data_IF_231466235594
#
_entry.id   IF_231466235594
#
_cell.length_a   1.000
_cell.length_b   1.000
_cell.length_c   1.000
_cell.angle_alpha   90.00
_cell.angle_beta   90.00
_cell.angle_gamma   90.00
#
_symmetry.space_group_name_H-M   'P 1'
#
loop_
_entity.id
_entity.type
_entity.pdbx_description
1 polymer ?
#
# COMPACT_ATOMS: atom_id res chain seq x y z
N UNK A 1 -23.75 -23.61 24.99
CA UNK A 1 -25.48 -24.41 24.24
C UNK A 1 -25.64 -23.14 23.32
N UNK A 2 -26.37 -23.62 21.96
CA UNK A 2 -26.36 -22.25 21.17
C UNK A 2 -27.97 -21.82 21.56
N UNK A 3 -28.15 -20.30 21.49
CA UNK A 3 -29.54 -19.99 22.15
C UNK A 3 -31.33 -20.67 20.65
N UNK A 4 -31.44 -20.63 21.59
CA UNK A 4 -32.89 -20.73 20.72
C UNK A 4 -32.81 -19.68 19.67
N UNK A 5 -32.90 -18.39 19.76
CA UNK A 5 -32.86 -17.26 18.63
C UNK A 5 -31.47 -17.90 17.55
N UNK A 6 -30.23 -18.02 18.03
CA UNK A 6 -29.29 -18.80 17.40
C UNK A 6 -29.47 -20.02 16.34
N UNK A 7 -30.13 -20.96 17.05
CA UNK A 7 -30.79 -21.29 16.08
C UNK A 7 -31.85 -22.11 15.20
N UNK A 8 -32.61 -20.77 15.68
CA UNK A 8 -33.60 -20.26 14.23
C UNK A 8 -33.10 -19.57 13.75
N UNK A 9 -31.93 -18.94 13.59
CA UNK A 9 -31.42 -18.06 12.48
C UNK A 9 -30.75 -18.45 11.38
N UNK A 10 -30.04 -19.84 12.35
CA UNK A 10 -29.46 -20.96 11.43
C UNK A 10 -30.23 -21.52 10.74
N UNK A 11 -31.36 -22.02 11.29
CA UNK A 11 -31.85 -23.05 10.34
C UNK A 11 -33.01 -21.97 9.37
N UNK A 12 -33.14 -20.85 9.53
CA UNK A 12 -34.21 -19.75 7.96
C UNK A 12 -32.79 -19.62 7.28
N UNK A 13 -30.95 -19.72 7.58
CA UNK A 13 -30.22 -19.58 6.84
C UNK A 13 -29.40 -20.54 5.98
N UNK A 14 -30.34 -21.92 6.54
CA UNK A 14 -29.65 -23.39 6.24
C UNK A 14 -28.55 -23.77 6.59
N UNK A 15 -27.84 -23.25 7.97
CA UNK A 15 -26.84 -23.72 8.07
C UNK A 15 -27.08 -24.70 9.20
N UNK A 16 -27.90 -25.13 9.45
CA UNK A 16 -28.43 -26.05 10.41
C UNK A 16 -28.31 -27.62 9.44
N UNK A 17 -27.38 -28.04 10.14
CA UNK A 17 -27.55 -29.38 9.24
C UNK A 17 -27.36 -30.50 10.63
N UNK A 18 -27.51 -32.12 10.24
CA UNK A 18 -27.46 -33.47 10.51
C UNK A 18 -28.16 -33.29 11.84
N UNK A 19 -27.78 -33.95 12.98
CA UNK A 19 -28.58 -33.86 13.87
C UNK A 19 -29.10 -32.92 14.71
N UNK A 20 -28.86 -31.64 14.64
CA UNK A 20 -29.26 -30.32 14.71
C UNK A 20 -29.78 -30.15 14.75
N UNK A 21 -30.23 -30.15 13.54
CA UNK A 21 -31.90 -29.99 12.29
C UNK A 21 -32.92 -30.74 12.99
N UNK A 22 -32.76 -31.91 13.20
CA UNK A 22 -34.13 -33.04 13.70
C UNK A 22 -33.99 -32.67 14.97
N UNK A 23 -33.24 -32.40 16.15
CA UNK A 23 -33.37 -32.04 17.66
C UNK A 23 -34.34 -30.82 17.33
N UNK A 24 -33.88 -29.70 16.62
CA UNK A 24 -34.86 -28.08 16.17
C UNK A 24 -35.59 -28.43 15.70
N UNK A 25 -36.02 -29.14 15.07
CA UNK A 25 -37.10 -29.35 14.02
C UNK A 25 -38.20 -30.26 15.09
N UNK A 26 -37.91 -31.03 15.59
CA UNK A 26 -38.33 -31.60 17.30
C UNK A 26 -38.96 -30.84 18.09
N UNK A 27 -38.34 -29.82 18.42
CA UNK A 27 -38.23 -28.72 19.34
C UNK A 27 -39.26 -27.77 19.22
N UNK A 28 -39.65 -27.69 17.91
CA UNK A 28 -40.86 -26.98 17.35
C UNK A 28 -42.24 -27.16 17.86
N UNK A 29 -43.14 -26.24 18.06
CA UNK A 29 -44.56 -26.65 18.71
C UNK A 29 -45.16 -26.82 17.62
N UNK A 30 -45.05 -25.91 16.28
CA UNK A 30 -45.80 -26.26 15.13
C UNK A 30 -44.92 -25.99 14.17
N UNK A 31 -44.35 -26.84 14.26
CA UNK A 31 -43.39 -27.01 12.33
C UNK A 31 -43.89 -26.55 10.81
N UNK A 32 -45.23 -26.55 10.63
CA UNK A 32 -45.70 -25.88 9.95
C UNK A 32 -46.03 -24.03 9.47
N UNK A 33 -46.45 -23.63 10.78
CA UNK A 33 -46.15 -22.48 11.12
C UNK A 33 -44.87 -21.59 10.76
N UNK A 34 -43.91 -22.50 11.97
CA UNK A 34 -42.89 -22.02 11.72
C UNK A 34 -41.84 -21.70 10.06
N UNK A 35 -42.56 -23.03 9.50
CA UNK A 35 -42.09 -23.02 8.30
C UNK A 35 -42.57 -21.66 7.08
N UNK A 36 -43.72 -21.26 7.66
CA UNK A 36 -44.67 -20.29 6.80
C UNK A 36 -43.92 -18.87 7.50
N UNK A 37 -43.62 -18.93 9.01
CA UNK A 37 -42.54 -17.78 9.25
C UNK A 37 -41.60 -17.61 9.00
N UNK A 38 -40.65 -18.58 8.42
CA UNK A 38 -39.53 -18.90 7.31
C UNK A 38 -39.35 -18.36 5.82
N UNK A 39 -40.77 -18.78 5.46
CA UNK A 39 -41.25 -18.71 3.83
C UNK A 39 -41.09 -16.59 4.15
N UNK A 40 -41.70 -16.03 4.86
CA UNK A 40 -42.27 -14.78 5.09
C UNK A 40 -40.94 -13.77 5.55
N UNK A 41 -40.23 -14.48 6.20
CA UNK A 41 -38.82 -14.33 6.56
C UNK A 41 -37.85 -13.96 5.28
N UNK A 42 -37.93 -14.96 4.22
CA UNK A 42 -37.29 -14.82 2.85
C UNK A 42 -38.06 -13.81 2.30
N UNK A 43 -38.92 -13.70 1.99
CA UNK A 43 -39.78 -13.19 1.50
C UNK A 43 -39.64 -11.68 1.46
N UNK A 44 -39.59 -11.28 2.81
CA UNK A 44 -39.40 -10.24 3.20
C UNK A 44 -38.07 -9.53 2.96
N UNK A 45 -36.70 -10.42 2.96
CA UNK A 45 -35.32 -10.35 2.87
C UNK A 45 -35.13 -9.96 1.18
N UNK A 46 -35.99 -10.83 0.57
CA UNK A 46 -36.07 -10.57 -1.13
C UNK A 46 -36.42 -9.26 -1.33
N UNK A 47 -37.69 -9.21 -0.91
CA UNK A 47 -38.51 -7.48 -0.99
C UNK A 47 -37.55 -6.48 -0.34
N UNK A 48 -36.98 -6.61 0.84
CA UNK A 48 -35.96 -5.84 0.99
C UNK A 48 -34.83 -4.95 0.35
N UNK A 49 -33.86 -6.54 -0.34
CA UNK A 49 -33.17 -6.29 -1.22
C UNK A 49 -33.54 -5.43 -2.56
N UNK A 50 -34.87 -5.59 -3.11
CA UNK A 50 -35.27 -5.04 -4.60
C UNK A 50 -35.51 -3.38 -4.01
N UNK A 51 -35.75 -2.94 -2.95
CA UNK A 51 -36.01 -1.80 -2.45
C UNK A 51 -34.94 -1.03 -2.25
N UNK A 52 -33.82 -1.72 -1.37
CA UNK A 52 -32.48 -1.20 -1.14
C UNK A 52 -31.78 -0.93 -2.71
N UNK A 53 -31.98 -1.95 -3.11
CA UNK A 53 -31.10 -1.70 -4.58
C UNK A 53 -30.07 -0.51 -4.62
N UNK A 54 -28.83 -1.06 -3.66
CA UNK A 54 -27.73 -0.50 -3.38
C UNK A 54 -27.97 0.67 -5.17
N UNK A 55 -26.85 2.27 -4.29
CA UNK A 55 -26.43 3.02 -5.21
C UNK A 55 -25.23 2.11 -6.04
N UNK A 56 -25.08 2.37 -7.63
CA UNK A 56 -25.00 1.77 -8.68
C UNK A 56 -23.71 2.50 -7.79
N UNK A 57 -22.30 1.07 -7.95
CA UNK A 57 -21.03 1.44 -7.53
C UNK A 57 -20.25 1.68 -8.24
N UNK A 58 -19.82 3.16 -8.52
CA UNK A 58 -19.10 3.75 -9.47
C UNK A 58 -17.75 3.16 -10.29
N UNK A 59 -17.42 1.79 -9.45
CA UNK A 59 -16.06 1.13 -10.30
C UNK A 59 -16.25 -0.04 -10.11
N UNK A 60 -17.90 -0.45 -10.90
CA UNK A 60 -17.99 -2.18 -10.38
C UNK A 60 -17.32 -2.90 -11.29
N UNK A 61 -16.54 -2.74 -11.96
CA UNK A 61 -15.55 -3.64 -13.11
C UNK A 61 -14.49 -3.92 -12.17
N UNK A 62 -14.19 -2.89 -11.04
CA UNK A 62 -12.38 -3.03 -10.53
C UNK A 62 -12.96 -4.01 -9.48
N UNK A 63 -14.16 -4.01 -8.67
CA UNK A 63 -14.90 -5.24 -8.27
C UNK A 63 -14.22 -6.57 -8.34
N UNK A 64 -15.80 -6.30 -9.69
CA UNK A 64 -15.84 -7.95 -10.23
C UNK A 64 -14.66 -8.15 -10.80
N UNK A 65 -13.53 -8.02 -10.80
CA UNK A 65 -12.26 -7.82 -11.46
C UNK A 65 -11.71 -8.66 -10.11
N UNK A 66 -10.94 -8.22 -9.32
CA UNK A 66 -10.63 -8.53 -7.97
C UNK A 66 -11.31 -9.89 -7.38
N UNK A 67 -12.90 -10.07 -7.72
CA UNK A 67 -13.40 -10.78 -6.93
C UNK A 67 -13.53 -11.76 -7.99
N UNK A 68 -13.18 -12.05 -9.21
CA UNK A 68 -13.48 -13.23 -9.98
C UNK A 68 -11.74 -13.41 -9.98
N UNK A 69 -11.07 -12.90 -10.14
CA UNK A 69 -9.31 -13.16 -9.24
C UNK A 69 -9.25 -13.75 -8.42
N UNK A 70 -9.97 -13.63 -7.13
CA UNK A 70 -10.03 -14.38 -5.91
C UNK A 70 -10.42 -15.63 -6.11
N UNK A 71 -12.10 -15.61 -6.78
CA UNK A 71 -12.71 -16.92 -7.08
C UNK A 71 -11.44 -17.40 -8.13
N UNK A 72 -10.98 -17.15 -8.93
CA UNK A 72 -10.55 -18.40 -9.60
C UNK A 72 -9.31 -18.95 -9.04
N UNK A 73 -8.52 -18.06 -8.14
CA UNK A 73 -7.20 -18.19 -6.85
C UNK A 73 -7.69 -19.62 -6.19
N UNK A 74 -9.00 -19.19 -5.22
CA UNK A 74 -9.41 -20.39 -4.79
C UNK A 74 -9.66 -21.71 -5.05
N UNK A 75 -10.42 -21.35 -6.56
CA UNK A 75 -10.76 -22.84 -7.55
C UNK A 75 -9.84 -23.45 -7.77
N UNK A 76 -8.38 -23.08 -8.67
CA UNK A 76 -7.16 -23.30 -8.75
C UNK A 76 -6.57 -23.98 -7.52
N UNK A 77 -6.32 -23.19 -6.10
CA UNK A 77 -6.08 -24.25 -5.41
C UNK A 77 -7.36 -25.00 -4.67
N UNK A 78 -7.96 -25.71 -5.36
CA UNK A 78 -8.62 -26.65 -4.56
C UNK A 78 -8.51 -28.11 -5.40
N UNK A 79 -8.30 -28.09 -6.68
CA UNK A 79 -7.96 -28.56 -7.53
C UNK A 79 -6.49 -29.37 -7.73
N UNK A 80 -5.85 -29.02 -7.09
CA UNK A 80 -4.01 -29.13 -6.54
C UNK A 80 -4.19 -29.90 -5.24
N UNK A 81 -4.96 -30.01 -4.43
CA UNK A 81 -5.65 -29.74 -2.98
C UNK A 81 -5.60 -31.19 -2.65
N UNK A 82 -5.73 -32.47 -3.48
CA UNK A 82 -6.43 -33.99 -3.15
C UNK A 82 -5.19 -34.86 -3.31
N UNK A 83 -4.05 -34.51 -3.41
CA UNK A 83 -3.20 -35.67 -3.71
C UNK A 83 -1.67 -35.59 -2.93
N UNK A 84 -1.35 -34.34 -2.08
CA UNK A 84 -0.70 -33.44 -1.27
C UNK A 84 -0.97 -33.71 0.32
N UNK A 85 -0.99 -34.74 0.94
CA UNK A 85 -1.14 -34.86 2.74
C UNK A 85 0.25 -34.41 2.90
N UNK A 86 0.81 -33.86 3.82
CA UNK A 86 1.72 -34.22 4.69
C UNK A 86 3.10 -33.09 4.56
N UNK A 87 3.20 -32.52 3.31
CA UNK A 87 4.35 -31.81 3.65
C UNK A 87 4.46 -30.43 2.89
N UNK A 88 3.96 -29.54 3.72
CA UNK A 88 3.74 -28.20 3.39
C UNK A 88 4.46 -26.89 4.19
N UNK A 89 5.17 -27.34 4.65
CA UNK A 89 6.23 -26.47 5.86
C UNK A 89 7.57 -26.56 5.31
N UNK A 90 8.06 -27.30 4.03
CA UNK A 90 9.55 -26.73 4.52
C UNK A 90 9.76 -26.20 2.92
N UNK A 91 9.09 -26.19 2.09
CA UNK A 91 9.19 -24.97 0.97
C UNK A 91 9.80 -23.73 0.93
N UNK A 92 8.84 -22.80 1.84
CA UNK A 92 8.72 -21.69 1.89
C UNK A 92 10.23 -20.87 2.53
N UNK A 93 10.86 -22.11 3.29
CA UNK A 93 12.17 -21.61 4.35
C UNK A 93 13.59 -21.49 3.40
N UNK A 94 13.14 -22.67 2.18
CA UNK A 94 14.28 -22.64 1.45
C UNK A 94 14.63 -21.34 0.07
N UNK A 95 12.99 -21.34 -0.01
CA UNK A 95 13.22 -19.76 -0.87
C UNK A 95 13.55 -18.62 -0.50
N UNK A 96 12.76 -18.22 0.70
CA UNK A 96 13.27 -17.09 1.88
C UNK A 96 15.22 -17.27 1.97
N UNK A 97 15.62 -18.54 2.33
CA UNK A 97 17.05 -18.41 2.16
C UNK A 97 17.97 -18.22 0.92
N UNK A 98 17.30 -19.20 -0.11
CA UNK A 98 18.10 -18.97 -1.28
C UNK A 98 17.83 -16.72 -2.19
N UNK A 99 16.80 -16.63 -1.61
CA UNK A 99 16.44 -14.85 -1.71
C UNK A 99 17.10 -13.84 -0.88
N UNK A 100 17.62 -14.22 0.63
CA UNK A 100 17.97 -13.77 1.32
C UNK A 100 19.66 -13.72 0.59
N UNK A 101 20.26 -14.97 0.51
CA UNK A 101 21.38 -15.45 -0.41
C UNK A 101 21.58 -14.45 -1.43
N UNK A 102 20.72 -14.35 -2.48
CA UNK A 102 20.66 -13.62 -3.75
C UNK A 102 20.72 -12.15 -3.78
N UNK A 103 20.27 -11.64 -2.57
CA UNK A 103 20.06 -10.29 -2.26
C UNK A 103 21.23 -9.97 -1.70
N UNK A 104 22.10 -10.64 -0.63
CA UNK A 104 23.15 -10.50 0.22
C UNK A 104 24.34 -10.36 -1.20
N UNK A 105 24.45 -11.24 -2.04
CA UNK A 105 25.19 -11.34 -2.85
C UNK A 105 25.03 -10.17 -4.22
N UNK A 106 23.81 -9.67 -4.38
CA UNK A 106 24.05 -8.60 -5.35
C UNK A 106 24.88 -7.49 -4.48
N UNK A 107 24.16 -6.99 -2.94
CA UNK A 107 24.72 -6.04 -2.34
C UNK A 107 26.06 -6.01 -2.21
N UNK A 108 26.68 -7.42 -1.86
CA UNK A 108 28.03 -7.67 -1.96
C UNK A 108 28.47 -7.13 -3.06
N UNK A 109 28.48 -7.55 -4.47
CA UNK A 109 29.11 -7.11 -5.68
C UNK A 109 28.82 -5.27 -5.93
N UNK A 110 27.97 -4.73 -5.71
CA UNK A 110 27.49 -3.46 -5.80
C UNK A 110 28.50 -2.43 -4.92
N UNK A 111 28.38 -2.88 -3.60
CA UNK A 111 29.17 -2.25 -2.58
C UNK A 111 30.54 -2.43 -2.91
N UNK A 112 31.48 -3.59 -2.90
CA UNK A 112 32.46 -3.95 -3.95
C UNK A 112 32.80 -2.89 -5.20
N UNK A 113 31.93 -3.00 -6.27
CA UNK A 113 31.96 -1.66 -7.07
C UNK A 113 31.87 -0.15 -6.60
N UNK A 114 30.94 -0.16 -6.19
CA UNK A 114 31.06 1.39 -5.44
C UNK A 114 32.13 2.04 -4.58
N UNK A 115 32.57 0.78 -4.00
CA UNK A 115 33.99 1.33 -3.04
C UNK A 115 35.28 1.31 -4.06
N UNK A 116 35.21 0.53 -5.18
CA UNK A 116 36.33 0.79 -6.27
C UNK A 116 36.01 1.62 -6.93
N UNK A 117 35.21 1.79 -7.25
CA UNK A 117 34.62 3.38 -7.54
C UNK A 117 35.27 4.52 -7.47
N UNK A 118 35.25 4.84 -6.21
CA UNK A 118 35.66 5.72 -5.21
C UNK A 118 36.87 4.89 -4.62
N UNK A 119 38.06 4.92 -5.84
CA UNK A 119 39.39 4.98 -5.61
C UNK A 119 39.76 6.47 -4.35
N UNK A 120 40.82 6.56 -3.61
CA UNK A 120 40.92 7.38 -2.59
C UNK A 120 41.35 8.79 -3.13
N UNK A 121 40.38 9.61 -4.32
CA UNK A 121 41.17 10.89 -4.50
C UNK A 121 40.33 11.67 -4.85
N UNK A 122 38.73 11.80 -4.45
CA UNK A 122 37.95 12.75 -4.82
C UNK A 122 36.96 13.31 -3.57
N UNK A 123 37.30 13.02 -2.42
CA UNK A 123 36.10 13.51 -1.28
C UNK A 123 37.15 15.36 -0.77
N UNK A 124 37.47 16.10 -2.07
CA UNK A 124 37.59 17.60 -1.80
C UNK A 124 36.54 18.16 -2.50
N UNK A 125 36.03 18.06 -3.90
CA UNK A 125 35.32 18.90 -4.68
C UNK A 125 33.61 19.08 -4.24
N UNK A 126 33.20 18.92 -3.30
CA UNK A 126 32.25 19.34 -2.60
C UNK A 126 32.06 20.17 -0.97
N UNK A 127 33.41 20.70 -1.00
CA UNK A 127 33.60 21.77 -0.15
C UNK A 127 32.67 22.87 -0.41
N UNK A 128 31.86 23.54 -0.40
CA UNK A 128 31.22 25.14 -0.60
C UNK A 128 31.86 25.69 0.40
N UNK A 129 33.32 26.06 -0.36
CA UNK A 129 33.40 27.10 0.56
C UNK A 129 32.97 28.36 1.04
N UNK A 130 32.00 28.72 1.61
CA UNK A 130 31.78 29.76 2.05
C UNK A 130 32.51 30.84 2.32
N UNK A 131 32.86 31.82 1.08
CA UNK A 131 33.70 32.66 1.56
C UNK A 131 32.57 34.39 1.55
N UNK A 132 32.59 34.46 2.86
CA UNK A 132 31.69 35.23 3.64
C UNK A 132 33.26 36.61 3.17
N UNK A 133 32.82 37.43 1.86
CA UNK A 133 33.35 38.54 2.06
C UNK A 133 32.53 39.45 2.61
N UNK A 134 33.28 39.84 3.76
CA UNK A 134 32.23 41.13 4.43
C UNK A 134 32.52 42.25 3.53
N UNK A 135 31.47 42.97 3.02
CA UNK A 135 31.39 44.35 2.19
C UNK A 135 31.69 45.12 3.35
N UNK A 136 32.62 46.49 3.28
CA UNK A 136 32.78 47.45 3.80
C UNK A 136 31.64 48.10 4.59
N UNK A 137 31.82 47.93 5.78
CA UNK A 137 30.31 48.56 6.75
C UNK A 137 29.97 49.87 6.31
N UNK A 138 30.37 50.82 5.66
CA UNK A 138 30.21 51.99 5.63
C UNK A 138 28.93 52.54 4.07
N UNK A 139 29.22 51.66 3.46
CA UNK A 139 27.93 51.67 2.35
C UNK A 139 27.13 50.81 2.03
N UNK A 140 26.98 50.02 3.06
CA UNK A 140 25.67 49.04 2.60
C UNK A 140 25.53 48.14 3.65
N UNK A 141 24.75 48.15 5.15
CA UNK A 141 25.11 47.55 6.16
C UNK A 141 24.17 46.38 6.13
N UNK A 142 23.48 46.12 5.31
CA UNK A 142 22.56 44.88 4.80
C UNK A 142 22.68 44.07 3.54
N UNK A 143 23.80 44.12 2.90
CA UNK A 143 23.63 43.31 2.02
C UNK A 143 25.09 42.13 1.63
N UNK A 144 24.44 41.11 1.64
CA UNK A 144 25.18 40.21 1.67
C UNK A 144 25.29 39.35 0.07
N UNK A 145 26.35 39.00 -0.23
CA UNK A 145 26.75 38.39 -1.94
C UNK A 145 26.60 36.76 -1.46
N UNK A 146 26.34 36.44 -2.11
CA UNK A 146 26.91 35.05 -2.20
C UNK A 146 27.06 34.16 -3.87
N UNK A 147 28.55 33.86 -3.56
CA UNK A 147 29.06 33.21 -5.22
C UNK A 147 28.74 32.12 -5.20
N UNK A 148 27.88 31.23 -6.38
CA UNK A 148 27.98 30.07 -7.14
C UNK A 148 28.71 29.80 -8.18
N UNK A 149 29.88 29.52 -7.96
CA UNK A 149 30.62 28.85 -9.54
C UNK A 149 30.53 27.24 -9.67
N UNK A 150 29.69 27.13 -10.63
CA UNK A 150 30.16 25.76 -11.40
C UNK A 150 30.86 25.46 -12.12
N UNK A 151 31.90 25.05 -12.30
CA UNK A 151 33.15 24.23 -12.63
C UNK A 151 33.28 23.93 -14.07
N UNK A 152 32.45 23.20 -14.07
CA UNK A 152 31.79 22.26 -15.17
C UNK A 152 31.00 23.17 -16.69
N UNK A 153 30.46 23.99 -16.09
CA UNK A 153 29.53 24.83 -17.37
C UNK A 153 30.37 26.25 -17.43
N UNK A 154 31.10 26.85 -16.65
CA UNK A 154 31.96 27.73 -16.27
C UNK A 154 30.38 29.33 -16.54
N UNK A 155 29.84 28.94 -15.42
CA UNK A 155 28.71 29.49 -15.27
C UNK A 155 29.00 30.13 -13.94
N UNK A 156 29.50 31.33 -13.62
CA UNK A 156 28.97 31.81 -12.01
C UNK A 156 28.03 33.13 -11.75
N UNK A 157 27.04 32.38 -10.93
CA UNK A 157 26.34 33.15 -10.93
C UNK A 157 26.23 34.06 -9.01
N UNK A 158 25.92 34.93 -9.59
CA UNK A 158 26.39 36.40 -8.44
C UNK A 158 24.83 36.56 -7.81
N UNK A 159 24.52 35.19 -6.49
CA UNK A 159 23.17 36.26 -5.88
C UNK A 159 23.79 36.98 -4.93
N UNK A 160 23.01 38.59 -5.20
CA UNK A 160 23.25 39.69 -3.84
C UNK A 160 21.32 39.59 -3.35
N UNK A 161 21.67 40.01 -2.06
CA UNK A 161 20.44 40.15 -1.30
C UNK A 161 20.66 41.14 -0.84
N UNK A 162 19.91 42.43 -0.20
CA UNK A 162 19.81 43.06 0.58
C UNK A 162 20.49 44.58 -0.31
N UNK A 163 20.99 44.41 -1.21
CA UNK A 163 20.73 46.28 -2.26
C UNK A 163 19.99 46.92 -2.59
N UNK A 164 19.96 48.28 -1.70
CA UNK A 164 19.49 49.48 -1.57
C UNK A 164 19.64 50.17 -3.26
N UNK A 165 18.73 50.48 -4.00
CA UNK A 165 18.76 50.92 -4.99
C UNK A 165 20.16 51.47 -5.56
N UNK A 166 20.47 49.84 -6.93
CA UNK A 166 21.38 50.45 -8.03
C UNK A 166 21.02 52.00 -8.75
N UNK A 167 21.90 52.86 -8.39
CA UNK A 167 21.73 54.48 -9.52
C UNK A 167 21.11 53.65 -10.41
N UNK A 168 20.50 54.55 -11.55
CA UNK A 168 20.40 54.24 -12.77
C UNK A 168 21.52 54.33 -13.75
N UNK A 169 22.77 54.96 -13.12
CA UNK A 169 23.77 55.41 -14.19
C UNK A 169 24.73 54.12 -14.47
N UNK A 170 24.41 52.87 -13.91
CA UNK A 170 25.12 51.58 -14.41
C UNK A 170 24.63 50.59 -15.67
N UNK A 171 23.13 51.35 -16.04
CA UNK A 171 22.78 51.04 -17.62
C UNK A 171 22.90 51.97 -19.16
N UNK A 172 24.35 52.46 -19.34
CA UNK A 172 24.68 53.39 -20.30
C UNK A 172 26.32 52.87 -20.55
N UNK A 173 26.50 52.01 -21.88
CA UNK A 173 27.67 52.07 -22.26
C UNK A 173 28.91 51.77 -21.89
#
# INVERSE_FOLDING_TARGET
>A
MKTFEEKWTAWIDGELTGPELAEFEASLPDKAAAEAEKRDALNLGVFLKQQLQGRTMGNEEFFHHQLRERIAADAGGADVRESSGTKRAWWPLGRLVWAGATSLAIFAVCTVFVLREKGPSDQSQYLSQILNARVDPVVSPNATISMFESKKDRVTVLWVDGLQSLPSEYATK
#
